data_IF_711447989284
#
_entry.id   IF_711447989284
#
_cell.length_a   1.000
_cell.length_b   1.000
_cell.length_c   1.000
_cell.angle_alpha   90.00
_cell.angle_beta   90.00
_cell.angle_gamma   90.00
#
_symmetry.space_group_name_H-M   'P 1'
#
loop_
_entity.id
_entity.type
_entity.pdbx_description
1 polymer ?
#
# COMPACT_ATOMS: atom_id res chain seq x y z
N UNK A 1 -30.71 -41.76 50.76
CA UNK A 1 -30.09 -40.89 50.68
C UNK A 1 -28.48 -41.25 50.74
N UNK A 2 -27.58 -40.95 49.35
CA UNK A 2 -26.42 -40.55 49.16
C UNK A 2 -25.47 -39.64 49.04
N UNK A 3 -25.28 -39.00 49.38
CA UNK A 3 -24.51 -37.58 49.13
C UNK A 3 -22.99 -38.07 48.68
N UNK A 4 -21.95 -37.78 47.51
CA UNK A 4 -20.88 -37.58 47.20
C UNK A 4 -20.46 -36.97 45.44
N UNK A 5 -20.49 -36.81 45.37
CA UNK A 5 -19.07 -35.25 45.57
C UNK A 5 -18.99 -34.38 44.52
N UNK A 6 -18.68 -33.26 44.66
CA UNK A 6 -18.84 -32.29 43.62
C UNK A 6 -17.02 -32.41 43.59
N UNK A 7 -16.86 -32.43 41.75
CA UNK A 7 -15.40 -32.29 41.59
C UNK A 7 -15.51 -30.68 40.73
N UNK A 8 -15.46 -30.05 41.38
CA UNK A 8 -14.85 -28.12 40.45
C UNK A 8 -13.56 -28.35 39.92
N UNK A 9 -13.28 -28.53 39.30
CA UNK A 9 -11.83 -28.51 38.33
C UNK A 9 -12.12 -27.40 37.67
N UNK A 10 -11.23 -26.18 38.21
CA UNK A 10 -10.86 -25.21 38.06
C UNK A 10 -10.36 -24.83 37.05
N UNK A 11 -10.17 -24.53 35.92
CA UNK A 11 -9.80 -24.26 34.47
C UNK A 11 -9.25 -22.93 34.50
N UNK A 12 -8.06 -22.66 34.95
CA UNK A 12 -7.39 -21.29 34.59
C UNK A 12 -7.27 -20.70 33.15
N UNK A 13 -8.10 -20.74 32.52
CA UNK A 13 -7.78 -20.30 31.42
C UNK A 13 -7.22 -18.78 31.22
N UNK A 14 -5.80 -18.94 31.56
CA UNK A 14 -4.56 -18.10 31.28
C UNK A 14 -5.20 -16.69 29.93
N UNK A 15 -5.50 -15.79 30.19
CA UNK A 15 -5.81 -14.44 28.88
C UNK A 15 -4.47 -14.14 28.88
N UNK A 16 -4.00 -14.64 27.94
CA UNK A 16 -3.22 -13.68 26.99
C UNK A 16 -3.51 -12.70 26.41
N UNK A 17 -3.37 -12.00 27.25
CA UNK A 17 -3.29 -10.62 26.49
C UNK A 17 -2.21 -9.97 25.48
N UNK A 18 -2.44 -10.64 24.22
CA UNK A 18 -1.48 -10.14 23.42
C UNK A 18 -2.00 -8.79 22.45
N UNK A 19 -1.26 -8.23 23.33
CA UNK A 19 -1.14 -6.34 22.98
C UNK A 19 -1.41 -6.42 21.48
N UNK A 20 -2.85 -5.86 20.62
CA UNK A 20 -3.23 -5.80 18.87
C UNK A 20 -1.63 -5.08 18.98
N UNK A 21 -0.98 -6.10 17.98
CA UNK A 21 0.47 -5.52 17.29
C UNK A 21 -0.91 -4.23 16.24
N UNK A 22 -0.23 -3.34 16.42
CA UNK A 22 -0.97 -2.11 15.83
C UNK A 22 -0.41 -2.55 14.52
N UNK A 23 -1.28 -3.05 13.28
CA UNK A 23 -1.12 -3.59 11.91
C UNK A 23 -0.92 -1.86 11.73
N UNK A 24 0.06 -1.37 11.52
CA UNK A 24 0.28 -0.23 10.85
C UNK A 24 0.09 -0.46 9.40
N UNK A 25 -1.26 -0.64 8.80
CA UNK A 25 -2.03 -0.83 7.31
C UNK A 25 -1.39 0.06 6.54
N UNK A 26 -0.96 0.33 5.66
CA UNK A 26 -0.77 1.59 5.19
C UNK A 26 -2.18 2.41 4.66
N UNK A 27 -2.22 3.66 4.71
CA UNK A 27 -3.03 4.39 5.24
C UNK A 27 -3.15 5.50 3.64
N UNK A 28 -4.39 5.84 3.29
CA UNK A 28 -4.13 7.67 2.19
C UNK A 28 -3.97 8.70 3.99
N UNK A 29 -2.66 9.51 4.15
CA UNK A 29 -2.63 10.45 4.89
C UNK A 29 -3.75 11.68 4.50
N UNK A 30 -3.76 11.61 3.61
CA UNK A 30 -3.97 13.20 3.51
C UNK A 30 -5.44 13.30 3.11
N UNK A 31 -6.38 12.29 3.36
CA UNK A 31 -7.79 11.72 3.25
C UNK A 31 -7.85 11.68 1.89
N UNK A 32 -7.35 11.84 0.45
CA UNK A 32 -7.67 12.04 -0.57
C UNK A 32 -8.67 10.93 -1.31
N UNK A 33 -8.76 9.59 -0.48
CA UNK A 33 -9.23 8.18 -0.94
C UNK A 33 -10.90 8.55 -0.65
N UNK A 34 -11.29 9.56 0.07
CA UNK A 34 -12.58 10.06 0.20
C UNK A 34 -13.69 10.19 -1.64
N UNK A 35 -11.93 10.80 -2.58
CA UNK A 35 -12.53 11.49 -3.75
C UNK A 35 -12.82 9.84 -4.74
N UNK A 36 -12.42 9.00 -4.56
CA UNK A 36 -12.60 8.04 -4.97
C UNK A 36 -13.06 6.34 -4.09
N UNK A 37 -13.50 6.88 -3.07
CA UNK A 37 -14.25 6.02 -2.34
C UNK A 37 -13.65 4.82 -1.24
N UNK A 38 -14.40 4.24 -0.63
CA UNK A 38 -13.73 3.47 0.44
C UNK A 38 -13.47 2.18 -0.41
N UNK A 39 -13.76 1.23 -1.72
CA UNK A 39 -13.93 0.41 -2.53
C UNK A 39 -12.06 0.49 -3.34
N UNK A 40 -12.32 1.34 -3.71
CA UNK A 40 -11.12 1.52 -4.63
C UNK A 40 -9.87 1.92 -3.85
N UNK A 41 -10.14 2.84 -2.92
CA UNK A 41 -8.92 2.90 -1.84
C UNK A 41 -8.54 2.08 -1.25
N UNK A 42 -9.13 0.88 -0.66
CA UNK A 42 -8.68 -0.40 -0.46
C UNK A 42 -7.94 -0.97 -1.81
N UNK A 43 -8.52 -0.89 -3.17
CA UNK A 43 -7.68 -1.76 -3.98
C UNK A 43 -6.49 -0.89 -4.17
N UNK A 44 -6.75 0.14 -4.41
CA UNK A 44 -5.11 0.70 -4.46
C UNK A 44 -4.35 0.92 -3.60
N UNK A 45 -4.51 0.61 -2.11
CA UNK A 45 -3.57 0.31 -1.12
C UNK A 45 -3.10 -1.29 -0.95
N UNK A 46 -3.97 -2.47 -1.40
CA UNK A 46 -3.46 -3.50 -1.98
C UNK A 46 -2.79 -3.33 -3.30
N UNK A 47 -2.56 -3.08 -4.10
CA UNK A 47 -1.79 -3.24 -5.01
C UNK A 47 -0.38 -2.17 -4.76
N UNK A 48 -0.06 -1.14 -4.13
CA UNK A 48 0.97 -0.92 -3.47
C UNK A 48 1.78 -1.49 -2.52
N UNK A 49 0.41 -2.48 -1.56
CA UNK A 49 1.78 -3.23 -0.99
C UNK A 49 2.54 -4.53 -1.51
N UNK A 50 1.48 -5.06 -2.44
CA UNK A 50 1.96 -6.03 -3.30
C UNK A 50 2.75 -5.58 -3.97
N UNK A 51 3.53 -4.77 -4.53
CA UNK A 51 4.11 -3.77 -5.39
C UNK A 51 5.30 -3.06 -4.75
N UNK A 52 4.86 -3.02 -3.81
CA UNK A 52 6.63 -2.24 -3.13
C UNK A 52 7.12 -2.68 -1.62
N UNK A 53 6.29 -3.63 -1.36
CA UNK A 53 6.94 -4.51 -0.04
C UNK A 53 7.09 -3.77 1.15
N UNK A 54 6.07 -2.33 1.03
CA UNK A 54 6.12 -1.45 2.38
C UNK A 54 5.21 -1.30 2.70
N UNK A 55 5.16 -2.03 4.21
CA UNK A 55 3.66 -1.87 5.10
C UNK A 55 3.06 -0.95 5.76
N UNK A 56 4.67 0.36 5.51
CA UNK A 56 4.52 1.70 6.25
C UNK A 56 4.31 2.92 5.33
N UNK A 57 4.01 2.10 3.68
CA UNK A 57 4.12 3.54 2.37
C UNK A 57 2.92 4.52 2.75
N UNK A 58 3.29 5.56 2.91
CA UNK A 58 1.98 6.89 3.13
C UNK A 58 2.02 7.33 1.31
N UNK A 59 0.33 6.88 1.40
CA UNK A 59 -0.43 7.26 0.18
C UNK A 59 -0.98 8.74 0.21
N UNK A 60 -0.51 9.42 -0.70
CA UNK A 60 -1.46 10.47 -0.92
C UNK A 60 -2.29 11.14 -2.39
N UNK A 61 -2.94 12.34 -2.24
CA UNK A 61 -3.48 12.42 -3.71
C UNK A 61 -4.32 12.11 -4.70
N UNK A 62 -4.73 11.09 -3.70
CA UNK A 62 -5.64 10.22 -4.95
C UNK A 62 -7.01 10.58 -5.43
N UNK A 63 -6.86 10.28 -6.73
CA UNK A 63 -7.66 11.10 -7.69
C UNK A 63 -8.24 10.43 -9.01
N UNK A 64 -9.40 10.02 -9.46
CA UNK A 64 -9.48 9.36 -10.69
C UNK A 64 -8.67 10.57 -12.15
N UNK A 65 -8.10 9.48 -12.88
CA UNK A 65 -7.84 10.06 -13.93
C UNK A 65 -8.69 9.39 -15.40
N UNK A 66 -7.97 9.75 -16.69
CA UNK A 66 -9.04 9.67 -18.02
C UNK A 66 -9.12 7.93 -18.19
N UNK A 67 -9.81 7.37 -18.73
CA UNK A 67 -9.68 5.75 -18.69
C UNK A 67 -10.10 5.36 -17.80
N UNK A 68 -10.39 5.88 -16.32
CA UNK A 68 -10.55 4.82 -15.16
C UNK A 68 -9.22 5.26 -14.11
N UNK A 69 -7.95 5.13 -14.42
CA UNK A 69 -6.73 5.11 -13.99
C UNK A 69 -7.27 6.01 -12.55
N UNK A 70 -6.06 5.43 -11.38
CA UNK A 70 -6.10 6.76 -10.48
C UNK A 70 -4.76 6.51 -10.07
N UNK A 71 -4.71 8.41 -10.22
CA UNK A 71 -3.26 8.88 -9.80
C UNK A 71 -3.01 8.90 -8.77
N UNK A 72 -2.04 8.96 -7.69
CA UNK A 72 -1.70 9.45 -6.66
C UNK A 72 0.16 9.63 -6.43
N UNK A 73 0.46 9.71 -4.88
CA UNK A 73 1.33 9.90 -4.64
C UNK A 73 1.88 8.98 -3.36
N UNK A 74 2.95 8.33 -3.95
CA UNK A 74 3.59 7.13 -2.75
C UNK A 74 4.85 7.51 -1.91
N UNK A 75 5.16 7.61 -0.87
CA UNK A 75 6.31 7.53 0.03
C UNK A 75 6.59 6.49 0.56
N UNK A 76 7.63 5.82 0.37
CA UNK A 76 8.32 4.23 1.11
C UNK A 76 9.84 4.73 1.74
N UNK A 77 9.81 4.16 2.85
CA UNK A 77 11.10 4.39 3.27
C UNK A 77 12.24 3.07 2.95
N UNK A 78 13.61 4.02 2.49
CA UNK A 78 14.49 3.45 2.42
C UNK A 78 15.43 2.52 3.27
N UNK A 79 16.13 1.74 2.76
CA UNK A 79 16.62 0.65 3.72
C UNK A 79 17.19 1.16 5.02
N UNK A 80 17.72 2.51 4.94
CA UNK A 80 17.71 3.20 6.68
C UNK A 80 16.71 3.42 7.69
N UNK A 81 15.37 3.47 6.82
CA UNK A 81 14.10 3.64 7.57
C UNK A 81 13.90 4.79 7.44
N UNK A 82 14.22 5.58 6.52
CA UNK A 82 13.61 7.55 5.80
C UNK A 82 13.61 7.43 4.72
N UNK A 83 12.01 7.96 4.96
CA UNK A 83 10.80 8.69 3.48
C UNK A 83 12.03 9.49 2.44
N UNK A 84 12.07 8.63 1.19
CA UNK A 84 13.02 9.54 0.30
C UNK A 84 12.09 10.31 -0.42
N UNK A 85 11.24 10.69 0.05
CA UNK A 85 10.23 11.85 -0.34
C UNK A 85 9.12 11.06 -1.91
N UNK A 86 7.61 11.60 -1.61
CA UNK A 86 6.73 11.25 -2.76
C UNK A 86 7.29 11.15 -4.22
N UNK A 87 6.42 9.97 -5.07
CA UNK A 87 6.87 9.58 -5.94
C UNK A 87 5.53 9.54 -6.37
N UNK A 88 5.01 10.24 -7.68
CA UNK A 88 3.72 9.63 -8.63
C UNK A 88 3.48 8.58 -8.83
N UNK A 89 2.34 8.43 -8.83
CA UNK A 89 2.24 6.74 -9.22
C UNK A 89 0.50 6.67 -10.15
N UNK A 90 0.84 5.88 -11.11
CA UNK A 90 -0.50 5.66 -11.54
C UNK A 90 -1.00 3.65 -11.17
N UNK A 91 -2.22 3.79 -10.93
CA UNK A 91 -2.68 2.64 -11.09
C UNK A 91 -3.72 2.16 -11.81
N UNK A 92 -4.10 1.27 -12.31
CA UNK A 92 -5.31 0.60 -13.13
C UNK A 92 -5.86 -0.79 -12.17
N UNK A 93 -7.18 -0.41 -11.84
CA UNK A 93 -7.85 -1.42 -10.99
C UNK A 93 -8.38 -2.38 -11.41
N UNK A 94 -8.99 -1.93 -13.14
CA UNK A 94 -9.54 -3.45 -13.95
C UNK A 94 -8.12 -4.08 -14.26
N UNK A 95 -7.31 -3.72 -14.55
CA UNK A 95 -5.79 -4.21 -15.15
C UNK A 95 -5.27 -4.74 -13.60
N UNK A 96 -5.40 -4.68 -12.48
CA UNK A 96 -4.69 -4.55 -11.82
C UNK A 96 -3.68 -4.47 -11.26
N UNK A 97 -2.81 -3.44 -12.31
CA UNK A 97 -1.86 -2.74 -12.50
C UNK A 97 -1.29 -1.65 -11.73
N UNK A 98 0.08 -1.39 -11.38
CA UNK A 98 0.38 -0.38 -10.92
C UNK A 98 1.98 0.28 -10.88
N UNK A 99 1.85 1.23 -11.40
CA UNK A 99 3.49 2.20 -11.68
C UNK A 99 3.66 3.09 -10.86
N UNK A 100 4.85 2.76 -10.19
CA UNK A 100 5.26 4.04 -9.24
C UNK A 100 6.29 4.94 -10.26
N UNK A 101 6.07 6.21 -10.76
CA UNK A 101 7.15 6.92 -11.14
C UNK A 101 8.60 6.49 -10.71
N UNK A 102 9.57 6.59 -11.86
CA UNK A 102 11.11 6.12 -11.20
C UNK A 102 11.96 7.30 -11.09
N UNK A 103 12.32 7.36 -9.43
CA UNK A 103 13.79 8.57 -9.47
C UNK A 103 14.85 8.25 -11.06
N UNK A 104 15.45 9.43 -11.06
CA UNK A 104 16.56 9.73 -11.65
C UNK A 104 17.59 8.76 -11.73
N UNK A 105 18.20 8.80 -10.42
CA UNK A 105 18.88 7.38 -10.42
C UNK A 105 18.90 5.74 -10.41
N UNK A 106 17.11 5.76 -10.53
CA UNK A 106 16.90 4.64 -10.65
C UNK A 106 16.71 4.52 -12.72
N UNK A 107 16.38 5.43 -13.14
CA UNK A 107 16.55 5.27 -14.65
C UNK A 107 17.81 5.44 -15.27
N UNK A 108 18.86 5.58 -14.75
CA UNK A 108 20.57 5.90 -15.18
C UNK A 108 21.09 4.41 -14.94
N UNK A 109 20.67 3.65 -14.03
CA UNK A 109 21.39 2.24 -13.44
C UNK A 109 20.18 1.36 -13.16
N UNK A 110 19.83 0.87 -14.27
CA UNK A 110 18.56 -0.33 -14.28
C UNK A 110 19.31 -1.46 -13.89
N UNK A 111 18.47 -2.28 -13.56
CA UNK A 111 19.07 -4.16 -13.26
C UNK A 111 19.57 -4.48 -14.43
N UNK A 112 18.26 -4.44 -15.55
CA UNK A 112 18.53 -5.11 -16.96
C UNK A 112 17.67 -3.72 -17.97
N UNK A 113 18.74 -3.79 -19.48
CA UNK A 113 17.84 -2.84 -19.98
C UNK A 113 16.12 -2.89 -20.59
N UNK A 114 15.85 -4.16 -19.87
CA UNK A 114 13.93 -4.58 -20.05
C UNK A 114 13.19 -3.80 -19.31
N UNK A 115 14.29 -3.49 -17.65
CA UNK A 115 13.79 -2.43 -16.29
C UNK A 115 13.62 -0.96 -16.98
N UNK A 116 14.63 -0.58 -17.46
CA UNK A 116 14.06 0.96 -18.13
C UNK A 116 13.27 1.00 -18.98
N UNK A 117 12.80 0.00 -20.07
CA UNK A 117 11.77 0.16 -20.91
C UNK A 117 10.83 0.38 -19.83
N UNK A 118 10.33 -0.44 -19.01
CA UNK A 118 9.27 -0.89 -18.64
C UNK A 118 9.11 0.77 -17.26
N UNK A 119 10.26 1.14 -16.87
CA UNK A 119 10.01 2.07 -16.08
C UNK A 119 9.70 3.40 -17.13
N UNK A 120 10.49 3.93 -18.27
CA UNK A 120 9.89 4.89 -19.11
C UNK A 120 8.22 5.06 -19.41
N UNK A 121 7.93 2.96 -19.96
CA UNK A 121 6.57 3.29 -19.84
C UNK A 121 5.91 3.70 -18.85
N UNK A 122 5.85 3.76 -17.66
CA UNK A 122 5.12 3.97 -16.10
C UNK A 122 5.41 5.49 -16.28
N UNK A 123 6.77 6.06 -16.70
CA UNK A 123 6.85 7.45 -16.46
C UNK A 123 5.58 7.97 -17.40
N UNK A 124 5.36 7.84 -18.73
CA UNK A 124 5.43 7.93 -20.21
C UNK A 124 3.69 8.28 -19.49
N UNK A 125 3.46 7.17 -19.27
CA UNK A 125 1.70 7.28 -18.48
C UNK A 125 1.59 7.79 -17.63
N UNK A 126 1.99 7.83 -16.50
CA UNK A 126 1.81 8.99 -15.54
C UNK A 126 1.84 10.45 -16.14
N UNK A 127 3.00 10.79 -17.03
CA UNK A 127 2.56 12.08 -17.41
C UNK A 127 1.70 12.63 -18.15
N UNK A 128 1.21 11.22 -18.94
CA UNK A 128 -0.30 11.09 -19.70
C UNK A 128 -1.49 11.50 -19.16
N UNK A 129 -1.64 10.71 -17.63
CA UNK A 129 -2.84 10.87 -17.49
C UNK A 129 -2.89 11.74 -15.82
N UNK A 130 -1.65 12.29 -15.40
CA UNK A 130 -1.44 12.14 -14.02
C UNK A 130 -1.00 13.84 -13.90
N UNK A 131 -0.71 14.83 -15.03
CA UNK A 131 -0.16 15.54 -14.81
C UNK A 131 -1.46 16.42 -15.67
N UNK A 132 -1.76 17.36 -14.98
CA UNK A 132 -2.39 18.30 -16.01
C UNK A 132 -1.71 19.63 -15.83
#
# INVERSE_FOLDING_TARGET
MKRAALAVTLLVLSAGLGLPATARGQTVEDGSGARIGPADTRAVLDLVGRNLNSPEARVTELRRAEGGAICGSVDVRNRQGLYGGPRGFVADLAGASFGRVPDGPELLSPARGEDREAMERVRQLYFRLCLD
#
